data_IF_073841398532
#
_entry.id   IF_073841398532
#
_cell.length_a   1.000
_cell.length_b   1.000
_cell.length_c   1.000
_cell.angle_alpha   90.00
_cell.angle_beta   90.00
_cell.angle_gamma   90.00
#
_symmetry.space_group_name_H-M   'P 1'
#
loop_
_entity.id
_entity.type
_entity.pdbx_description
1 polymer ?
#
# COMPACT_ATOMS: atom_id res chain seq x y z
N UNK A 1 5.06 3.48 22.65
CA UNK A 1 5.72 3.86 20.89
C UNK A 1 6.00 1.82 20.69
N UNK A 2 5.29 1.53 19.63
CA UNK A 2 5.13 0.45 19.32
C UNK A 2 6.63 0.20 18.54
N UNK A 3 6.92 -0.74 18.67
CA UNK A 3 8.36 -1.21 17.72
C UNK A 3 8.17 -1.11 16.15
N UNK A 4 8.69 -0.90 15.71
CA UNK A 4 8.62 -0.48 14.43
C UNK A 4 8.71 -2.27 13.67
N UNK A 5 8.09 -2.94 12.96
CA UNK A 5 8.29 -3.74 11.99
C UNK A 5 9.34 -3.59 10.94
N UNK A 6 10.06 -4.60 10.95
CA UNK A 6 11.22 -5.04 9.56
C UNK A 6 10.44 -4.95 8.66
N UNK A 7 10.21 -4.35 7.33
CA UNK A 7 9.65 -4.92 6.53
C UNK A 7 10.61 -5.00 5.65
N UNK A 8 10.36 -7.09 5.07
CA UNK A 8 11.03 -7.04 3.98
C UNK A 8 10.45 -6.75 2.36
N UNK A 9 10.98 -7.08 1.08
CA UNK A 9 9.74 -6.24 -0.05
C UNK A 9 9.22 -7.19 -0.52
N UNK A 10 9.17 -9.05 0.28
CA UNK A 10 8.24 -9.99 -0.39
C UNK A 10 7.27 -9.95 0.49
N UNK A 11 7.39 -9.03 1.88
CA UNK A 11 6.07 -9.15 3.04
C UNK A 11 5.16 -7.99 2.28
N UNK A 12 5.91 -7.18 1.79
CA UNK A 12 5.26 -6.33 1.03
C UNK A 12 4.32 -6.48 0.34
N UNK A 13 5.30 -7.19 -0.86
CA UNK A 13 4.22 -7.17 -2.02
C UNK A 13 3.42 -8.08 -1.77
N UNK A 14 3.62 -9.54 -0.50
CA UNK A 14 2.33 -10.31 -0.28
C UNK A 14 1.54 -9.39 0.10
N UNK A 15 1.14 -8.61 1.35
CA UNK A 15 0.47 -7.58 1.98
C UNK A 15 -0.68 -6.79 0.33
N UNK A 16 0.49 -6.13 -0.45
CA UNK A 16 0.07 -5.42 -1.85
C UNK A 16 -1.59 -6.38 -2.41
N UNK A 17 -0.78 -7.46 -2.52
CA UNK A 17 -1.66 -8.48 -3.39
C UNK A 17 -2.55 -8.92 -2.51
N UNK A 18 -2.86 -9.04 -1.58
CA UNK A 18 -3.79 -9.54 -0.49
C UNK A 18 -4.82 -8.42 -0.21
N UNK A 19 -4.25 -7.19 -0.32
CA UNK A 19 -5.28 -6.02 -0.24
C UNK A 19 -5.96 -5.47 -2.23
N UNK A 20 -5.60 -6.62 -2.54
CA UNK A 20 -6.33 -6.65 -4.11
C UNK A 20 -5.26 -5.88 -5.12
N UNK A 21 -4.30 -5.41 -5.04
CA UNK A 21 -3.18 -4.19 -5.98
C UNK A 21 -2.92 -5.04 -6.74
N UNK A 22 -2.71 -4.91 -8.05
CA UNK A 22 -2.21 -5.75 -9.22
C UNK A 22 -0.39 -4.94 -9.69
N UNK A 23 0.21 -6.38 -10.01
CA UNK A 23 1.55 -5.74 -10.17
C UNK A 23 1.91 -4.98 -11.66
N UNK A 24 2.26 -4.11 -11.94
CA UNK A 24 2.40 -3.90 -13.50
C UNK A 24 3.17 -4.42 -14.75
N UNK A 25 2.71 -4.98 -15.34
CA UNK A 25 3.62 -5.58 -16.53
C UNK A 25 5.29 -4.86 -16.77
N UNK A 26 6.50 -5.38 -16.29
CA UNK A 26 7.48 -4.52 -16.48
C UNK A 26 7.50 -3.23 -17.46
N UNK A 27 7.27 -2.05 -16.42
CA UNK A 27 7.92 -0.66 -16.87
C UNK A 27 9.33 -0.47 -16.39
N UNK A 28 10.54 -1.11 -17.00
CA UNK A 28 11.74 -0.69 -16.43
C UNK A 28 12.91 -1.57 -16.34
N UNK A 29 14.12 -0.96 -15.81
CA UNK A 29 15.25 -1.18 -15.93
C UNK A 29 15.89 -1.87 -14.31
N UNK A 30 16.16 -2.79 -13.96
CA UNK A 30 16.39 -2.56 -12.68
C UNK A 30 15.27 -3.65 -11.18
N UNK A 31 15.23 -3.92 -10.14
CA UNK A 31 14.96 -4.74 -9.23
C UNK A 31 13.32 -4.01 -9.13
N UNK A 32 12.99 -2.75 -9.25
CA UNK A 32 11.59 -1.72 -8.87
C UNK A 32 10.52 -2.57 -9.74
N UNK A 33 9.34 -3.01 -8.57
CA UNK A 33 7.85 -2.93 -8.87
C UNK A 33 7.07 -2.14 -8.68
N UNK A 34 6.18 -2.20 -9.23
CA UNK A 34 4.94 -1.16 -9.65
C UNK A 34 4.11 -1.62 -9.28
N UNK A 35 2.85 -0.96 -8.38
CA UNK A 35 1.58 -1.78 -7.90
C UNK A 35 0.76 -0.94 -7.61
N UNK A 36 -0.68 -1.02 -8.86
CA UNK A 36 -1.47 -0.43 -8.96
C UNK A 36 -2.90 -0.91 -7.99
N UNK A 37 -3.92 0.00 -7.99
CA UNK A 37 -5.09 -0.43 -7.60
C UNK A 37 -6.15 0.80 -7.59
N UNK A 38 -7.28 0.71 -8.60
CA UNK A 38 -8.33 1.41 -8.72
C UNK A 38 -9.39 1.05 -7.41
N UNK A 39 -9.86 2.27 -6.73
CA UNK A 39 -10.81 2.43 -5.05
C UNK A 39 -11.78 3.40 -5.63
N UNK A 40 -12.95 3.15 -4.92
CA UNK A 40 -13.71 3.59 -4.46
C UNK A 40 -13.68 4.21 -2.86
N UNK A 41 -13.75 5.52 -2.60
CA UNK A 41 -13.36 6.53 -1.64
C UNK A 41 -14.57 6.78 -1.03
N UNK A 42 -14.53 7.58 0.01
CA UNK A 42 -15.82 7.99 0.90
C UNK A 42 -16.42 8.81 -0.40
N UNK A 43 -17.96 9.02 -0.43
CA UNK A 43 -18.89 9.60 -0.97
C UNK A 43 -18.83 8.71 -2.66
N UNK A 44 -18.44 8.10 -2.79
CA UNK A 44 -18.13 7.11 -4.12
C UNK A 44 -17.33 8.01 -5.18
N UNK A 45 -16.35 8.31 -4.76
CA UNK A 45 -15.24 9.05 -5.47
C UNK A 45 -14.35 7.86 -5.99
N UNK A 46 -13.95 8.43 -6.88
CA UNK A 46 -12.54 6.74 -7.27
C UNK A 46 -11.02 7.36 -7.45
N UNK A 47 -10.37 7.11 -6.94
CA UNK A 47 -9.31 7.53 -7.10
C UNK A 47 -8.45 5.69 -7.14
N UNK A 48 -7.03 6.19 -8.34
CA UNK A 48 -6.13 5.16 -8.27
C UNK A 48 -4.91 5.12 -7.22
N UNK A 49 -4.78 4.28 -6.78
CA UNK A 49 -3.24 4.63 -5.94
C UNK A 49 -2.55 3.82 -6.46
N UNK A 50 -1.31 4.38 -6.73
CA UNK A 50 0.07 3.60 -7.48
C UNK A 50 1.14 3.16 -6.23
N UNK A 51 1.70 2.52 -6.31
CA UNK A 51 2.76 2.58 -4.85
C UNK A 51 4.11 1.61 -5.96
N UNK A 52 5.19 1.48 -5.48
CA UNK A 52 6.74 1.18 -5.62
C UNK A 52 7.38 0.46 -4.54
N UNK A 53 8.10 -0.88 -4.90
CA UNK A 53 8.35 -2.13 -4.02
C UNK A 53 9.88 -2.09 -4.42
N UNK A 54 11.02 -1.92 -4.12
CA UNK A 54 12.65 -2.05 -4.67
C UNK A 54 12.96 -3.51 -3.69
N UNK A 55 12.82 -4.63 -5.04
CA UNK A 55 13.14 -6.03 -4.45
C UNK A 55 15.11 -5.87 -4.66
N UNK A 56 15.50 -5.20 -4.58
CA UNK A 56 17.17 -5.24 -4.83
C UNK A 56 17.57 -5.11 -3.13
N UNK A 57 16.62 -4.51 -2.18
CA UNK A 57 17.32 -4.59 -0.99
C UNK A 57 16.58 -5.80 -0.20
N UNK A 58 17.40 -5.53 0.56
CA UNK A 58 17.49 -6.73 2.25
C UNK A 58 16.15 -6.34 3.20
N UNK A 59 15.69 -5.31 3.44
CA UNK A 59 15.01 -4.78 3.89
C UNK A 59 14.29 -2.98 3.03
N UNK A 60 13.27 -2.85 3.49
CA UNK A 60 12.60 -1.35 2.89
C UNK A 60 12.88 -0.70 4.22
N UNK A 61 13.57 0.73 3.51
CA UNK A 61 13.94 1.89 4.60
C UNK A 61 12.44 1.82 4.80
N UNK A 62 12.86 2.55 6.42
CA UNK A 62 11.56 2.96 7.42
C UNK A 62 10.78 4.43 6.76
N UNK A 63 11.54 5.61 5.37
CA UNK A 63 11.00 6.15 5.22
C UNK A 63 10.18 5.76 4.06
N UNK A 64 10.64 4.88 2.88
CA UNK A 64 9.74 4.10 2.19
C UNK A 64 8.28 3.54 2.58
N UNK A 65 9.20 2.96 3.70
CA UNK A 65 7.59 1.98 4.29
C UNK A 65 6.08 2.99 4.23
N UNK A 66 7.02 4.03 5.23
CA UNK A 66 6.19 4.86 5.71
C UNK A 66 5.70 5.79 4.45
N UNK A 67 6.00 6.04 3.16
CA UNK A 67 5.24 6.64 2.22
C UNK A 67 3.87 5.24 1.96
N UNK A 68 4.52 4.28 1.25
CA UNK A 68 3.56 3.18 0.79
C UNK A 68 2.49 3.09 2.18
N UNK A 69 2.21 2.80 3.64
CA UNK A 69 1.42 3.04 4.17
C UNK A 69 0.49 4.36 4.20
N UNK A 70 0.96 5.56 3.99
CA UNK A 70 0.44 6.39 4.03
C UNK A 70 -0.68 6.30 2.33
N UNK A 71 0.01 6.35 1.48
CA UNK A 71 -0.44 5.92 0.09
C UNK A 71 -1.51 4.85 0.22
N UNK A 72 -1.82 3.85 1.09
CA UNK A 72 -2.43 3.07 0.89
C UNK A 72 -3.91 2.74 2.63
N UNK A 73 -3.35 4.45 2.80
CA UNK A 73 -3.95 5.02 4.28
C UNK A 73 -4.31 3.79 5.04
N UNK A 74 -3.05 2.64 5.29
CA UNK A 74 -3.36 1.67 6.64
C UNK A 74 -1.55 2.60 7.80
N UNK A 75 -2.47 1.59 8.86
CA UNK A 75 -1.33 1.82 9.85
C UNK A 75 -0.54 0.75 9.63
N UNK A 76 0.76 0.23 10.26
CA UNK A 76 1.55 -0.64 10.13
C UNK A 76 1.12 -2.27 10.81
N UNK A 77 0.17 -2.01 11.71
CA UNK A 77 -0.69 -3.55 12.28
C UNK A 77 -1.60 -3.51 11.18
N UNK A 78 -2.08 -3.23 10.62
CA UNK A 78 -3.37 -2.94 9.78
C UNK A 78 -2.63 -3.95 8.55
N UNK A 79 -1.64 -3.14 7.72
CA UNK A 79 -0.75 -3.80 7.10
C UNK A 79 0.35 -5.07 7.32
N UNK A 80 0.47 -4.77 8.04
CA UNK A 80 1.13 -6.99 8.98
C UNK A 80 0.13 -7.45 8.80
N UNK A 81 -1.37 -7.19 9.39
CA UNK A 81 -2.15 -8.27 9.24
C UNK A 81 -2.72 -9.13 7.79
N UNK A 82 -2.48 -7.91 7.18
CA UNK A 82 -2.73 -8.23 5.55
C UNK A 82 -1.48 -8.85 4.98
N UNK A 83 -0.15 -8.94 5.29
CA UNK A 83 1.41 -9.47 5.05
C UNK A 83 0.78 -11.17 5.49
N UNK A 84 0.01 -10.95 6.82
CA UNK A 84 -0.07 -12.67 7.02
C UNK A 84 -1.31 -13.37 6.65
N UNK A 85 -2.23 -12.50 5.74
CA UNK A 85 -3.68 -13.36 5.40
C UNK A 85 -4.56 -12.74 6.12
N UNK A 86 -4.43 -12.05 7.30
CA UNK A 86 -5.48 -11.92 8.01
C UNK A 86 -6.33 -10.61 8.15
N UNK A 87 -5.59 -9.75 6.69
CA UNK A 87 -6.38 -8.65 5.95
C UNK A 87 -6.92 -8.70 4.51
N UNK A 88 -7.83 -8.80 4.09
CA UNK A 88 -8.10 -9.55 2.66
C UNK A 88 -8.32 -8.25 1.54
N UNK A 89 -8.53 -8.20 0.76
CA UNK A 89 -9.17 -6.88 -0.35
C UNK A 89 -10.62 -6.68 -0.08
N UNK A 90 -11.46 -7.65 0.33
CA UNK A 90 -13.11 -7.36 0.43
C UNK A 90 -12.84 -6.04 1.77
N UNK A 91 -12.02 -6.42 2.60
CA UNK A 91 -12.02 -5.43 4.07
C UNK A 91 -11.41 -4.69 3.34
N UNK A 92 -10.44 -4.17 2.79
CA UNK A 92 -9.69 -3.36 2.45
C UNK A 92 -10.95 -1.88 1.66
N UNK A 93 -11.67 -2.69 0.71
CA UNK A 93 -12.29 -2.03 0.08
C UNK A 93 -13.54 -1.29 0.45
N UNK A 94 -14.06 -1.99 1.95
CA UNK A 94 -15.38 -1.78 2.46
C UNK A 94 -14.51 -0.31 3.49
N UNK A 95 -13.57 -0.89 4.01
CA UNK A 95 -12.93 0.52 4.60
C UNK A 95 -12.11 1.77 4.22
N UNK A 96 -12.13 1.19 2.56
CA UNK A 96 -11.41 2.44 2.33
C UNK A 96 -12.72 3.19 1.69
N UNK A 97 -14.59 2.87 1.46
CA UNK A 97 -15.11 3.23 1.49
C UNK A 97 -15.06 4.63 2.52
N UNK A 98 -14.68 4.49 3.68
CA UNK A 98 -14.83 5.33 4.99
C UNK A 98 -13.74 6.16 4.72
N UNK A 99 -12.65 6.39 3.76
CA UNK A 99 -12.09 6.72 3.92
C UNK A 99 -12.12 8.66 2.74
N UNK A 100 -11.64 9.55 3.39
CA UNK A 100 -11.84 10.54 2.40
C UNK A 100 -10.86 10.19 1.35
N UNK A 101 -10.94 10.89 0.02
CA UNK A 101 -10.04 10.93 -1.33
C UNK A 101 -8.83 11.35 -0.87
N UNK A 102 -8.85 12.91 -0.22
CA UNK A 102 -7.90 13.26 0.29
C UNK A 102 -6.64 12.72 1.08
N UNK A 103 -7.03 11.94 1.96
CA UNK A 103 -6.31 10.89 2.77
C UNK A 103 -5.16 9.98 2.08
N UNK A 104 -5.67 9.63 0.53
CA UNK A 104 -5.12 8.92 -0.53
C UNK A 104 -4.35 9.63 -0.85
N UNK A 105 -4.33 10.96 -1.23
CA UNK A 105 -3.60 11.85 -1.91
C UNK A 105 -2.01 11.40 -1.14
N UNK A 106 -1.08 11.61 -1.91
CA UNK A 106 0.35 12.04 -1.67
C UNK A 106 0.50 13.16 -0.58
N UNK A 107 1.28 13.17 0.70
CA UNK A 107 0.94 14.69 1.47
C UNK A 107 1.27 16.12 0.98
N UNK A 108 2.39 15.92 -0.34
CA UNK A 108 2.62 16.89 -0.45
C UNK A 108 1.16 17.61 -1.88
N UNK A 109 -0.10 16.57 -1.97
CA UNK A 109 -1.13 17.10 -2.58
C UNK A 109 -2.48 16.97 -1.55
N UNK A 110 -2.56 17.27 -0.38
CA UNK A 110 -3.87 17.11 0.31
C UNK A 110 -3.68 19.07 0.87
N UNK A 111 -5.02 19.35 0.67
CA UNK A 111 -4.94 20.92 0.54
C UNK A 111 -5.62 20.80 2.10
#
# INVERSE_FOLDING_TARGET
MGRRHIWKPREVIRALKQLGFTQAPKRGKGDHLWFYKQVHCLGHQEHTIVTMVDQGVQEIPPSTMKYILDAVALDDETFHKASQGDYNAQMYEAYLRTVPKDRLLPPAMRR
#
